data_IF_176184007375
#
_entry.id   IF_176184007375
#
_cell.length_a   1.000
_cell.length_b   1.000
_cell.length_c   1.000
_cell.angle_alpha   90.00
_cell.angle_beta   90.00
_cell.angle_gamma   90.00
#
_symmetry.space_group_name_H-M   'P 1'
#
loop_
_entity.id
_entity.type
_entity.pdbx_description
1 polymer ?
#
# COMPACT_ATOMS: atom_id res chain seq x y z
N UNK A 1 7.59 38.34 -8.17
CA UNK A 1 8.95 37.67 -7.90
C UNK A 1 9.23 37.23 -6.33
N UNK A 2 9.00 35.71 -6.30
CA UNK A 2 8.79 35.56 -5.01
C UNK A 2 9.64 35.04 -4.28
N UNK A 3 9.48 35.14 -2.89
CA UNK A 3 10.56 34.96 -2.11
C UNK A 3 9.75 33.19 -1.60
N UNK A 4 9.32 32.30 -2.26
CA UNK A 4 9.38 31.28 -1.89
C UNK A 4 10.77 30.74 -1.45
N UNK A 5 11.66 30.59 -2.24
CA UNK A 5 12.97 29.66 -2.54
C UNK A 5 14.01 29.50 -0.76
N UNK A 6 13.55 30.27 0.11
CA UNK A 6 14.62 30.04 1.34
C UNK A 6 14.03 29.46 2.70
N UNK A 7 13.48 28.33 2.80
CA UNK A 7 13.72 28.09 3.77
C UNK A 7 13.09 26.66 4.46
N UNK A 8 14.86 25.69 4.43
CA UNK A 8 14.79 24.30 4.40
C UNK A 8 15.19 23.36 3.48
N UNK A 9 16.39 23.74 3.22
CA UNK A 9 17.01 23.04 2.03
C UNK A 9 17.14 21.08 2.66
N UNK A 10 16.48 20.00 2.28
CA UNK A 10 16.75 18.94 3.16
C UNK A 10 17.98 18.59 2.33
N UNK A 11 18.52 17.47 3.51
CA UNK A 11 20.51 17.18 3.35
C UNK A 11 20.36 16.24 2.80
N UNK A 12 19.35 15.71 2.17
CA UNK A 12 18.94 14.01 1.48
C UNK A 12 18.17 14.83 0.08
N UNK A 13 18.38 13.80 -0.54
CA UNK A 13 17.67 13.97 -2.21
C UNK A 13 16.27 13.29 -2.63
N UNK A 14 15.88 13.23 -0.90
CA UNK A 14 14.49 12.53 -0.46
C UNK A 14 13.73 13.55 -0.01
N UNK A 15 12.07 13.89 -0.51
CA UNK A 15 11.60 14.54 0.33
C UNK A 15 9.98 14.17 0.47
N UNK A 16 9.67 13.74 1.83
CA UNK A 16 8.01 13.45 2.17
C UNK A 16 7.36 13.82 2.98
N UNK A 17 6.51 14.45 2.41
CA UNK A 17 5.80 15.32 2.75
C UNK A 17 4.59 15.27 2.89
N UNK A 18 3.36 15.64 4.08
CA UNK A 18 2.21 15.13 4.40
C UNK A 18 1.11 17.29 3.47
N UNK A 19 0.86 17.14 2.73
CA UNK A 19 -0.18 17.75 2.83
C UNK A 19 -1.39 17.78 3.52
N UNK A 20 -1.95 19.01 4.23
CA UNK A 20 -3.46 18.83 4.91
C UNK A 20 -4.32 19.55 4.16
N UNK A 21 -5.22 19.36 3.73
CA UNK A 21 -6.14 20.09 2.74
C UNK A 21 -7.86 19.77 3.39
N UNK A 22 -8.68 20.79 3.48
CA UNK A 22 -9.88 21.07 3.45
C UNK A 22 -11.16 20.94 2.20
N UNK A 23 -11.44 19.75 2.15
CA UNK A 23 -12.00 19.64 0.55
C UNK A 23 -11.57 19.87 -0.87
N UNK A 24 -12.03 18.95 -1.48
CA UNK A 24 -11.51 19.03 -3.15
C UNK A 24 -10.98 20.39 -3.87
N UNK A 25 -11.28 21.94 -3.23
CA UNK A 25 -10.74 22.80 -4.02
C UNK A 25 -9.49 23.40 -3.68
N UNK A 26 -9.27 23.58 -2.07
CA UNK A 26 -8.04 23.27 -1.41
C UNK A 26 -7.49 22.33 -1.81
N UNK A 27 -7.61 21.16 -1.92
CA UNK A 27 -6.33 20.28 -2.91
C UNK A 27 -6.26 20.68 -4.08
N UNK A 28 -7.31 20.54 -4.99
CA UNK A 28 -6.59 21.24 -6.08
C UNK A 28 -5.69 22.50 -5.71
N UNK A 29 -6.08 23.85 -5.56
CA UNK A 29 -5.22 24.99 -5.60
C UNK A 29 -3.98 24.80 -4.73
N UNK A 30 -3.76 23.91 -4.20
CA UNK A 30 -2.53 23.48 -3.64
C UNK A 30 -0.88 22.52 -4.39
N UNK A 31 -2.22 21.90 -5.01
CA UNK A 31 -1.50 20.69 -6.11
C UNK A 31 -0.95 20.82 -7.44
N UNK A 32 -1.91 22.09 -7.74
CA UNK A 32 -1.85 22.88 -9.38
C UNK A 32 -0.68 23.14 -9.16
N UNK A 33 -0.29 24.25 -8.14
CA UNK A 33 1.14 24.67 -8.43
C UNK A 33 2.37 24.14 -8.28
N UNK A 34 2.30 23.14 -7.54
CA UNK A 34 3.19 21.79 -7.38
C UNK A 34 3.80 21.36 -8.82
N UNK A 35 2.29 21.23 -9.58
CA UNK A 35 2.49 20.27 -10.57
C UNK A 35 3.13 21.68 -11.89
N UNK A 36 2.36 22.40 -12.08
CA UNK A 36 3.28 23.58 -12.84
C UNK A 36 4.58 23.85 -12.73
N UNK A 37 4.85 23.86 -11.65
CA UNK A 37 6.48 23.96 -11.08
C UNK A 37 7.15 23.06 -11.49
N UNK A 38 6.77 21.58 -11.59
CA UNK A 38 7.52 20.14 -12.30
C UNK A 38 7.92 20.50 -13.66
N UNK A 39 6.52 20.79 -14.04
CA UNK A 39 6.29 21.10 -15.96
C UNK A 39 7.60 22.07 -16.57
N UNK A 40 7.49 23.44 -15.62
CA UNK A 40 7.71 24.47 -16.05
C UNK A 40 9.71 24.34 -15.63
N UNK A 41 9.82 23.16 -15.11
CA UNK A 41 11.34 22.40 -14.11
C UNK A 41 11.77 21.56 -15.49
N UNK A 42 11.06 21.00 -16.22
CA UNK A 42 11.11 19.76 -17.14
C UNK A 42 11.60 18.81 -15.86
N UNK A 43 10.92 18.96 -14.59
CA UNK A 43 11.17 17.70 -13.54
C UNK A 43 9.88 16.76 -13.60
N UNK A 44 10.28 15.62 -13.96
CA UNK A 44 9.35 14.62 -14.28
C UNK A 44 8.29 14.05 -13.16
N UNK A 45 6.90 13.84 -13.29
CA UNK A 45 5.69 14.24 -12.41
C UNK A 45 4.72 13.13 -12.44
N UNK A 46 4.35 12.27 -11.65
CA UNK A 46 3.58 11.04 -11.53
C UNK A 46 2.98 11.84 -10.32
N UNK A 47 1.44 11.47 -10.57
CA UNK A 47 0.12 12.20 -9.60
C UNK A 47 -0.64 10.79 -9.30
N UNK A 48 -0.69 10.60 -8.10
CA UNK A 48 -1.49 8.83 -7.94
C UNK A 48 -2.37 9.69 -6.69
N UNK A 49 -3.71 9.82 -7.50
CA UNK A 49 -4.79 10.25 -6.60
C UNK A 49 -6.41 9.31 -7.19
N UNK A 50 -7.54 9.72 -6.31
CA UNK A 50 -8.65 9.14 -7.67
C UNK A 50 -8.78 9.19 -8.53
N UNK A 51 -9.52 8.75 -9.61
CA UNK A 51 -10.11 8.86 -10.98
C UNK A 51 -10.28 10.45 -10.89
N UNK A 52 -11.78 11.01 -10.28
CA UNK A 52 -12.43 12.31 -10.33
C UNK A 52 -11.71 13.09 -9.69
N UNK A 53 -10.78 13.28 -9.16
CA UNK A 53 -9.44 14.35 -8.38
C UNK A 53 -8.62 14.48 -10.17
N UNK A 54 -8.68 13.38 -10.37
CA UNK A 54 -7.52 13.16 -11.83
C UNK A 54 -8.06 14.02 -13.21
N UNK A 55 -9.58 13.59 -13.25
CA UNK A 55 -10.43 14.30 -14.23
C UNK A 55 -10.42 15.92 -14.36
N UNK A 56 -10.46 16.61 -12.90
CA UNK A 56 -10.67 17.43 -12.31
C UNK A 56 -9.37 18.40 -12.80
N UNK A 57 -7.88 17.92 -12.26
CA UNK A 57 -6.66 18.68 -12.19
C UNK A 57 -6.16 18.30 -13.68
N UNK A 58 -6.89 17.50 -14.41
CA UNK A 58 -6.36 17.26 -16.19
C UNK A 58 -7.15 18.56 -16.68
N UNK A 59 -8.58 18.98 -16.29
CA UNK A 59 -9.31 20.45 -16.57
C UNK A 59 -8.51 21.63 -16.58
N UNK A 60 -8.03 21.42 -15.41
CA UNK A 60 -7.53 22.92 -14.99
C UNK A 60 -5.76 23.25 -15.70
N UNK A 61 -5.18 21.75 -15.87
CA UNK A 61 -4.07 22.12 -16.47
C UNK A 61 -3.83 22.63 -18.04
N UNK A 62 -4.84 21.79 -18.38
CA UNK A 62 -4.82 22.20 -19.88
C UNK A 62 -3.75 21.06 -20.39
N UNK A 63 -3.17 22.04 -21.22
CA UNK A 63 -2.27 21.30 -22.62
C UNK A 63 -1.34 20.44 -21.69
N UNK A 64 -0.45 21.07 -20.53
CA UNK A 64 0.31 20.57 -19.74
C UNK A 64 0.25 18.93 -19.02
N UNK A 65 -1.14 18.22 -18.85
CA UNK A 65 -1.04 17.02 -18.74
C UNK A 65 -0.72 16.00 -19.72
N UNK A 66 -0.03 16.60 -20.53
CA UNK A 66 0.83 15.49 -21.58
C UNK A 66 2.27 15.58 -21.29
N UNK A 67 2.76 16.50 -20.01
CA UNK A 67 3.98 15.97 -19.05
C UNK A 67 3.86 15.29 -17.80
N UNK A 68 2.71 14.78 -17.31
CA UNK A 68 2.30 14.20 -15.94
C UNK A 68 1.58 13.12 -16.13
N UNK A 69 2.05 12.52 -15.65
CA UNK A 69 2.15 10.86 -15.57
C UNK A 69 0.90 10.70 -14.42
N UNK A 70 -0.29 10.06 -15.18
CA UNK A 70 -1.48 9.75 -14.14
C UNK A 70 -1.82 8.40 -13.75
N UNK A 71 -2.20 8.26 -12.47
CA UNK A 71 -2.30 7.06 -11.89
C UNK A 71 -3.71 6.92 -11.13
N UNK A 72 -4.76 6.05 -11.51
CA UNK A 72 -5.64 6.01 -10.72
C UNK A 72 -5.27 5.39 -9.34
N UNK A 73 -5.36 6.05 -7.89
CA UNK A 73 -4.75 5.57 -6.58
C UNK A 73 -6.25 4.10 -6.14
N UNK A 74 -7.06 4.32 -6.57
CA UNK A 74 -8.03 3.21 -6.62
C UNK A 74 -7.87 1.78 -7.05
N UNK A 75 -7.23 1.83 -8.19
CA UNK A 75 -6.55 0.98 -8.75
C UNK A 75 -5.52 0.20 -8.37
N UNK A 76 -4.34 1.17 -8.33
CA UNK A 76 -3.12 1.13 -7.22
C UNK A 76 -2.72 0.65 -5.97
N UNK A 77 -3.19 1.25 -5.43
CA UNK A 77 -3.17 1.54 -4.17
C UNK A 77 -4.60 0.44 -3.10
N UNK A 78 -5.70 0.14 -4.21
CA UNK A 78 -6.29 -1.33 -3.59
C UNK A 78 -5.95 -1.87 -2.32
N UNK A 79 -4.67 -2.43 -3.36
CA UNK A 79 -3.64 -2.75 -1.32
C UNK A 79 -2.60 -2.12 -1.48
N UNK A 80 -2.37 -1.77 -0.14
CA UNK A 80 -1.64 -0.97 0.11
C UNK A 80 0.13 -1.26 -0.15
N UNK A 81 0.20 -2.74 -0.23
CA UNK A 81 1.64 -3.38 -0.70
C UNK A 81 2.28 -3.26 -1.93
N UNK A 82 1.26 -2.48 -3.29
CA UNK A 82 1.25 -2.45 -3.95
C UNK A 82 1.74 -0.81 -4.57
N UNK A 83 1.64 -0.08 -3.94
CA UNK A 83 2.39 1.51 -3.80
C UNK A 83 3.53 1.68 -3.98
N UNK A 84 4.41 1.26 -2.77
CA UNK A 84 5.91 0.86 -3.50
C UNK A 84 6.29 0.86 -4.42
N UNK A 85 6.10 -0.33 -4.82
CA UNK A 85 6.45 -0.58 -6.67
C UNK A 85 6.42 0.57 -7.59
N UNK A 86 5.06 1.47 -7.20
CA UNK A 86 4.73 2.60 -8.42
C UNK A 86 5.32 3.50 -8.61
N UNK A 87 6.22 3.76 -7.14
CA UNK A 87 6.89 4.93 -7.23
C UNK A 87 8.54 4.32 -7.13
N UNK A 88 8.81 3.03 -6.91
CA UNK A 88 10.27 2.57 -7.38
C UNK A 88 10.20 2.24 -8.95
N UNK A 89 9.42 2.04 -9.43
CA UNK A 89 9.20 1.68 -11.54
C UNK A 89 9.23 3.49 -11.42
N UNK A 90 9.03 4.25 -11.19
CA UNK A 90 8.67 5.77 -11.24
C UNK A 90 10.59 6.31 -11.53
N UNK A 91 10.71 6.11 -10.17
CA UNK A 91 12.50 6.70 -10.05
C UNK A 91 13.01 5.71 -10.49
N UNK A 92 13.11 4.32 -10.91
CA UNK A 92 13.86 3.60 -11.68
C UNK A 92 14.22 4.07 -12.75
N UNK A 93 12.61 4.25 -14.00
CA UNK A 93 12.87 5.05 -14.84
C UNK A 93 13.67 6.46 -15.45
N UNK A 94 13.67 6.87 -14.04
CA UNK A 94 14.46 8.35 -14.56
C UNK A 94 16.16 8.57 -13.72
N UNK A 95 16.08 7.22 -13.36
CA UNK A 95 18.00 6.56 -12.67
C UNK A 95 18.76 7.94 -13.17
N UNK A 96 19.23 7.91 -14.74
CA UNK A 96 19.95 8.17 -15.04
C UNK A 96 19.62 9.75 -15.43
N UNK A 97 18.33 10.33 -15.15
CA UNK A 97 18.18 12.23 -15.62
C UNK A 97 19.24 13.21 -14.83
N UNK A 98 19.34 12.87 -13.71
CA UNK A 98 19.67 13.77 -12.74
C UNK A 98 19.01 14.61 -11.89
N UNK A 99 18.27 15.07 -12.84
CA UNK A 99 16.93 16.04 -12.09
C UNK A 99 16.19 15.21 -11.06
N UNK A 100 15.46 16.58 -10.45
CA UNK A 100 14.52 15.83 -9.13
C UNK A 100 13.06 15.32 -10.13
N UNK A 101 12.46 14.67 -9.18
CA UNK A 101 11.53 14.32 -9.21
C UNK A 101 10.28 14.69 -8.86
N UNK A 102 8.89 14.67 -9.26
CA UNK A 102 8.02 15.12 -8.41
C UNK A 102 6.78 14.36 -8.12
N UNK A 103 6.51 13.70 -6.87
CA UNK A 103 5.19 12.48 -6.83
C UNK A 103 3.83 13.35 -6.15
N UNK A 104 2.79 12.83 -6.27
CA UNK A 104 1.45 13.34 -5.95
C UNK A 104 0.81 11.82 -5.05
N UNK A 105 0.58 11.47 -3.75
CA UNK A 105 0.27 9.99 -3.67
C UNK A 105 -0.92 10.35 -2.23
N UNK A 106 -2.56 9.77 -2.65
CA UNK A 106 -3.07 10.26 -1.81
C UNK A 106 -3.62 8.57 -1.82
N UNK A 107 -2.70 7.50 -0.83
CA UNK A 107 -3.38 6.68 -0.63
C UNK A 107 -4.47 6.15 0.66
N UNK A 108 -4.44 7.09 1.28
CA UNK A 108 -6.02 7.26 2.41
C UNK A 108 -6.69 8.37 2.24
N UNK A 109 -8.38 7.77 2.34
CA UNK A 109 -9.41 8.16 2.13
C UNK A 109 -10.72 7.95 3.26
N UNK A 110 -11.67 8.55 3.16
CA UNK A 110 -12.74 8.19 4.57
C UNK A 110 -13.11 6.67 4.60
N UNK A 111 -13.07 6.35 3.17
CA UNK A 111 -13.95 4.69 2.85
C UNK A 111 -13.12 3.84 3.30
N UNK A 112 -11.86 4.30 3.68
CA UNK A 112 -10.98 2.94 3.70
C UNK A 112 -11.60 2.11 5.02
N UNK A 113 -11.80 0.78 4.90
CA UNK A 113 -11.74 -0.11 5.85
C UNK A 113 -10.67 -0.05 7.41
N UNK A 114 -10.68 -0.09 8.51
CA UNK A 114 -9.88 -0.07 9.68
C UNK A 114 -8.23 -0.47 9.26
N UNK A 115 -8.70 -1.74 9.03
CA UNK A 115 -7.75 -3.07 8.10
C UNK A 115 -6.36 -2.16 6.78
N UNK A 116 -7.29 -1.73 6.35
CA UNK A 116 -6.64 -1.19 4.98
C UNK A 116 -6.32 0.34 5.06
N UNK A 117 -7.09 0.61 6.39
CA UNK A 117 -6.26 2.15 6.94
C UNK A 117 -5.01 1.81 7.60
N UNK A 118 -4.86 0.73 8.61
CA UNK A 118 -3.66 0.45 9.14
C UNK A 118 -2.20 0.24 8.35
N UNK A 119 -2.65 -0.51 7.02
CA UNK A 119 -1.34 -0.84 6.16
C UNK A 119 -1.84 0.74 5.06
N UNK A 120 -2.30 1.08 4.75
CA UNK A 120 -1.80 2.64 4.24
C UNK A 120 -1.29 3.50 5.21
N UNK A 121 -1.21 3.44 6.61
CA UNK A 121 -0.19 4.14 7.55
C UNK A 121 1.26 3.82 7.48
N UNK A 122 1.24 2.30 7.89
CA UNK A 122 2.59 1.19 7.36
C UNK A 122 3.39 1.60 5.86
N UNK A 123 2.64 2.08 5.26
CA UNK A 123 3.00 2.31 4.06
C UNK A 123 3.76 3.64 3.84
N UNK A 124 3.14 4.73 4.33
CA UNK A 124 3.73 6.16 4.43
C UNK A 124 4.94 5.94 5.33
N UNK A 125 4.60 5.45 6.10
CA UNK A 125 5.94 4.98 7.08
C UNK A 125 7.17 4.48 6.47
N UNK A 126 7.03 3.13 5.65
CA UNK A 126 7.70 2.71 5.01
C UNK A 126 8.44 3.16 3.67
N UNK A 127 7.46 4.38 3.46
CA UNK A 127 8.42 5.10 1.85
C UNK A 127 9.27 5.76 2.64
N UNK A 128 9.52 6.06 3.75
CA UNK A 128 10.92 6.77 4.57
C UNK A 128 11.83 5.74 4.08
N UNK A 129 11.43 4.67 4.50
CA UNK A 129 13.11 3.48 4.35
C UNK A 129 13.36 3.05 2.77
N UNK A 130 11.97 2.78 2.00
CA UNK A 130 11.86 3.09 0.51
C UNK A 130 12.80 3.83 0.01
N UNK A 131 13.09 5.12 0.14
CA UNK A 131 13.54 5.90 -0.92
C UNK A 131 14.74 6.88 0.09
N UNK A 132 15.15 6.47 1.61
CA UNK A 132 16.26 7.20 2.17
C UNK A 132 17.40 7.46 1.64
N UNK A 133 18.04 5.88 0.76
CA UNK A 133 19.26 6.22 -0.13
C UNK A 133 19.13 7.24 -1.22
N UNK A 134 19.12 8.52 -1.08
CA UNK A 134 19.64 9.32 -2.58
C UNK A 134 18.45 9.66 -3.72
N UNK A 135 17.06 8.76 -3.38
CA UNK A 135 16.28 9.33 -4.25
C UNK A 135 15.94 10.67 -4.77
N UNK A 136 15.84 11.28 -5.65
CA UNK A 136 15.39 12.72 -5.81
C UNK A 136 14.08 13.23 -5.93
N UNK A 137 13.55 12.21 -5.35
CA UNK A 137 12.25 12.59 -5.80
C UNK A 137 11.67 13.06 -4.15
N UNK A 138 10.62 14.41 -4.46
CA UNK A 138 9.93 15.07 -3.76
C UNK A 138 8.31 14.69 -4.00
N UNK A 139 7.92 13.40 -3.01
CA UNK A 139 6.46 13.06 -2.41
C UNK A 139 5.78 13.96 -1.97
N UNK A 140 4.32 14.60 -2.10
CA UNK A 140 3.40 15.06 -1.96
C UNK A 140 2.26 14.22 -1.24
N UNK A 141 2.08 14.32 -0.29
CA UNK A 141 1.11 13.25 0.51
C UNK A 141 0.03 14.22 0.85
N UNK A 142 -1.52 14.34 -0.04
CA UNK A 142 -2.50 14.96 0.20
C UNK A 142 -3.42 13.79 1.68
N UNK A 143 -3.53 14.80 2.44
CA UNK A 143 -4.73 14.31 3.33
C UNK A 143 -6.20 14.68 3.43
N UNK A 144 -7.02 14.88 3.38
CA UNK A 144 -8.44 15.58 4.00
C UNK A 144 -9.07 15.93 5.57
N UNK A 145 -8.45 16.73 5.99
CA UNK A 145 -8.86 17.01 7.60
C UNK A 145 -10.25 16.96 7.89
N UNK A 146 -10.98 17.37 6.02
CA UNK A 146 -12.72 17.81 6.76
C UNK A 146 -13.02 16.07 7.18
N UNK A 147 -12.49 15.18 6.48
CA UNK A 147 -13.14 13.48 5.87
C UNK A 147 -12.57 12.78 6.98
N UNK A 148 -11.26 12.91 6.94
CA UNK A 148 -10.80 12.27 7.90
C UNK A 148 -10.33 12.40 9.45
N UNK A 149 -10.35 10.95 10.20
CA UNK A 149 -10.19 11.04 11.79
C UNK A 149 -8.80 11.91 12.17
N UNK A 150 -8.96 12.37 13.01
CA UNK A 150 -7.97 13.12 13.89
C UNK A 150 -7.02 12.33 13.77
N UNK A 151 -6.80 10.80 14.44
CA UNK A 151 -6.36 10.07 14.70
C UNK A 151 -5.19 9.80 13.51
N UNK A 152 -5.66 9.50 12.12
CA UNK A 152 -5.24 9.39 10.58
C UNK A 152 -4.48 10.56 10.87
N UNK A 153 -4.69 11.93 10.82
CA UNK A 153 -4.24 13.37 10.54
C UNK A 153 -2.58 13.23 11.60
N UNK A 154 -3.05 12.78 13.14
CA UNK A 154 -1.63 12.71 13.67
C UNK A 154 -0.89 11.86 13.39
N UNK A 155 -1.31 10.38 12.58
CA UNK A 155 -0.26 9.54 12.40
C UNK A 155 0.30 10.37 11.19
N UNK A 156 -0.08 10.96 10.52
CA UNK A 156 0.44 11.06 9.13
C UNK A 156 1.70 12.59 9.56
N UNK A 157 1.52 13.47 10.72
CA UNK A 157 2.41 14.06 10.83
C UNK A 157 3.71 13.27 11.93
N UNK A 158 3.26 12.31 12.13
CA UNK A 158 4.12 10.88 12.56
C UNK A 158 4.99 10.47 11.57
N UNK A 159 4.68 10.02 10.22
CA UNK A 159 5.57 9.29 9.41
C UNK A 159 6.06 9.91 8.54
N UNK A 160 5.29 11.55 8.49
CA UNK A 160 5.84 12.29 7.61
C UNK A 160 7.18 13.50 8.00
N UNK A 161 8.53 13.86 7.37
CA UNK A 161 9.63 14.63 8.05
C UNK A 161 9.18 16.06 7.63
N UNK A 162 8.38 15.63 6.85
CA UNK A 162 7.96 17.42 6.17
C UNK A 162 6.58 17.74 6.15
N UNK A 163 5.72 18.70 6.54
CA UNK A 163 4.18 19.16 6.40
C UNK A 163 4.13 20.57 5.51
N UNK A 164 2.90 20.52 4.42
CA UNK A 164 2.54 21.93 4.22
C UNK A 164 1.08 22.00 4.73
N UNK A 165 1.41 22.93 5.53
CA UNK A 165 0.32 23.26 5.94
C UNK A 165 0.10 25.39 5.52
N UNK A 166 -1.52 25.40 4.84
CA UNK A 166 -2.07 26.93 4.60
C UNK A 166 -0.66 27.31 3.41
N UNK A 167 -0.30 27.03 2.58
CA UNK A 167 0.95 27.16 1.98
C UNK A 167 2.28 27.49 2.40
N UNK A 168 2.44 26.55 4.00
CA UNK A 168 3.40 26.94 4.40
C UNK A 168 4.29 25.98 4.72
N UNK A 169 5.46 25.16 4.28
CA UNK A 169 6.80 24.38 4.53
C UNK A 169 7.03 23.91 5.71
N UNK A 170 6.84 22.92 6.49
CA UNK A 170 7.78 22.86 7.85
C UNK A 170 8.05 21.57 8.16
N UNK A 171 8.96 21.71 9.07
CA UNK A 171 9.71 19.79 9.49
C UNK A 171 8.26 19.40 10.66
N UNK A 172 8.12 18.38 10.45
CA UNK A 172 7.35 17.86 11.55
C UNK A 172 8.31 17.64 12.90
N UNK A 173 7.66 18.24 13.61
CA UNK A 173 8.33 18.11 15.10
C UNK A 173 7.83 16.63 15.71
N UNK A 174 6.90 15.97 15.00
CA UNK A 174 5.96 15.21 15.28
C UNK A 174 6.57 13.39 14.90
N UNK A 175 7.68 13.99 13.92
CA UNK A 175 8.27 12.72 12.98
C UNK A 175 8.61 11.95 13.67
N UNK A 176 8.24 10.72 13.96
CA UNK A 176 9.43 9.43 14.76
C UNK A 176 10.47 8.58 14.48
N UNK A 177 11.61 9.49 12.96
CA UNK A 177 12.70 9.13 12.70
C UNK A 177 12.72 7.88 12.03
N UNK A 178 13.67 7.03 11.58
CA UNK A 178 13.85 6.21 10.06
C UNK A 178 14.02 5.21 11.43
N UNK A 179 14.62 4.81 12.81
CA UNK A 179 15.05 4.04 13.25
C UNK A 179 13.69 2.83 13.99
N UNK A 180 12.94 3.65 14.14
CA UNK A 180 11.47 3.10 14.97
C UNK A 180 10.48 3.54 13.84
N UNK A 181 10.64 3.94 12.54
CA UNK A 181 9.72 3.81 11.54
C UNK A 181 8.54 2.65 11.86
N UNK A 182 8.79 1.41 11.51
CA UNK A 182 7.85 0.52 11.34
C UNK A 182 7.15 0.00 12.71
N UNK A 183 7.66 0.09 13.82
CA UNK A 183 7.33 -0.40 15.04
C UNK A 183 5.79 -0.66 15.22
N UNK A 184 5.61 0.54 15.50
CA UNK A 184 4.52 0.70 15.41
C UNK A 184 3.07 -0.07 15.00
N UNK A 185 3.38 -0.78 13.68
CA UNK A 185 2.69 -1.15 12.83
C UNK A 185 2.72 -2.89 13.32
N UNK A 186 3.67 -3.24 13.85
CA UNK A 186 3.68 -4.38 14.62
C UNK A 186 2.77 -4.80 15.37
N UNK A 187 1.89 -4.03 15.93
CA UNK A 187 1.15 -5.01 16.49
C UNK A 187 0.54 -6.26 15.92
N UNK A 188 -0.02 -7.53 16.66
CA UNK A 188 -0.94 -8.25 16.68
C UNK A 188 -2.20 -7.77 16.30
N UNK A 189 -2.20 -8.43 14.85
CA UNK A 189 -3.61 -8.59 14.00
C UNK A 189 -4.85 -9.10 15.19
N UNK A 190 -6.22 -8.99 14.71
CA UNK A 190 -6.56 -8.94 15.70
C UNK A 190 -7.11 -10.57 15.58
N UNK A 191 -7.37 -11.05 16.25
CA UNK A 191 -7.45 -12.77 16.65
C UNK A 191 -8.62 -13.52 15.31
N UNK A 192 -8.23 -14.56 14.54
CA UNK A 192 -9.02 -15.49 14.04
C UNK A 192 -10.11 -16.02 14.90
N UNK A 193 -11.44 -16.04 14.35
CA UNK A 193 -12.13 -16.37 14.83
C UNK A 193 -12.34 -18.29 15.38
N UNK A 194 -13.18 -18.28 16.20
CA UNK A 194 -12.91 -19.46 17.23
C UNK A 194 -13.73 -20.63 15.72
N UNK A 195 -14.29 -20.34 14.95
CA UNK A 195 -14.92 -20.79 13.65
C UNK A 195 -13.85 -21.06 12.44
N UNK A 196 -12.62 -20.31 12.62
CA UNK A 196 -11.49 -20.51 11.84
C UNK A 196 -10.88 -22.54 11.54
N UNK A 197 -10.85 -22.42 9.97
CA UNK A 197 -10.53 -24.30 9.78
C UNK A 197 -8.96 -23.89 9.93
N UNK A 198 -8.65 -24.93 10.20
CA UNK A 198 -7.17 -24.53 10.30
C UNK A 198 -6.24 -25.83 10.23
N UNK A 199 -5.33 -25.71 9.35
CA UNK A 199 -4.51 -26.94 9.00
C UNK A 199 -2.94 -26.87 9.07
N UNK A 200 -1.96 -27.63 10.42
CA UNK A 200 -0.65 -28.00 10.21
C UNK A 200 0.17 -28.04 8.77
N UNK A 201 1.47 -27.35 9.18
CA UNK A 201 2.21 -27.82 8.06
C UNK A 201 3.69 -27.87 8.65
N UNK A 202 4.73 -29.07 8.23
CA UNK A 202 5.96 -28.93 8.22
C UNK A 202 6.86 -29.76 8.01
N UNK A 203 6.15 -29.81 6.30
CA UNK A 203 7.03 -30.49 5.20
C UNK A 203 6.50 -29.84 3.86
N UNK A 204 7.36 -29.93 2.57
CA UNK A 204 7.11 -29.85 1.05
C UNK A 204 5.89 -31.04 0.78
N UNK A 205 6.12 -31.91 1.36
CA UNK A 205 4.66 -33.61 1.28
C UNK A 205 3.61 -32.52 1.32
N UNK A 206 3.28 -31.78 2.82
CA UNK A 206 2.31 -31.26 3.29
C UNK A 206 1.69 -30.23 2.45
N UNK A 207 2.48 -29.58 1.17
CA UNK A 207 1.52 -28.30 0.63
C UNK A 207 0.54 -28.80 -0.34
N UNK A 208 0.73 -29.97 -1.13
CA UNK A 208 -0.36 -30.28 -1.65
C UNK A 208 -1.51 -30.66 -1.16
N UNK A 209 -1.52 -31.22 0.37
CA UNK A 209 -2.47 -30.94 0.82
C UNK A 209 -3.04 -29.80 1.31
N UNK A 210 -2.60 -29.17 1.55
CA UNK A 210 -2.48 -27.26 1.69
C UNK A 210 -3.71 -26.76 1.14
N UNK A 211 -3.02 -26.91 -0.16
CA UNK A 211 -3.68 -26.11 -1.81
C UNK A 211 -4.67 -26.83 -1.47
N UNK A 212 -5.40 -28.43 -1.68
CA UNK A 212 -6.54 -28.57 -1.29
C UNK A 212 -7.37 -28.22 -0.49
N UNK A 213 -7.17 -28.14 0.85
CA UNK A 213 -7.68 -27.69 1.95
C UNK A 213 -7.66 -25.89 1.85
N UNK A 214 -7.29 -25.03 1.14
CA UNK A 214 -7.27 -23.78 1.04
C UNK A 214 -8.90 -23.58 -0.13
N UNK A 215 -8.48 -24.43 -1.16
CA UNK A 215 -9.39 -24.14 -2.32
C UNK A 215 -10.46 -24.93 -2.02
N UNK A 216 -10.59 -26.07 -1.58
CA UNK A 216 -11.78 -26.77 -0.81
C UNK A 216 -12.91 -25.37 -0.01
N UNK A 217 -12.30 -24.79 1.11
CA UNK A 217 -12.96 -23.87 2.07
C UNK A 217 -12.87 -22.71 1.51
N UNK A 218 -12.51 -22.19 0.57
CA UNK A 218 -12.68 -20.63 -0.07
C UNK A 218 -13.71 -21.23 -1.00
N UNK A 219 -13.29 -22.19 -2.18
CA UNK A 219 -15.03 -22.43 -2.97
C UNK A 219 -16.23 -22.32 -1.83
N UNK A 220 -15.92 -23.16 -0.83
CA UNK A 220 -17.21 -23.37 -0.15
C UNK A 220 -17.83 -21.98 0.77
N UNK A 221 -16.82 -21.50 0.93
CA UNK A 221 -17.17 -19.75 1.33
C UNK A 221 -18.07 -18.91 0.44
N UNK A 222 -17.77 -19.10 -0.42
CA UNK A 222 -18.62 -18.75 -2.17
C UNK A 222 -17.44 -18.02 -2.79
N UNK A 223 -16.38 -17.92 -2.75
CA UNK A 223 -15.27 -17.39 -3.66
C UNK A 223 -15.41 -17.93 -5.29
N UNK A 224 -15.25 -17.03 -6.03
CA UNK A 224 -15.26 -17.73 -7.39
C UNK A 224 -13.87 -18.69 -7.61
N UNK A 225 -14.25 -19.05 -8.79
CA UNK A 225 -13.06 -19.99 -9.34
C UNK A 225 -11.48 -19.17 -9.62
N UNK A 226 -11.58 -18.00 -10.30
CA UNK A 226 -10.38 -16.99 -10.29
C UNK A 226 -9.86 -17.01 -8.93
N UNK A 227 -10.46 -16.50 -8.36
CA UNK A 227 -10.29 -16.17 -6.92
C UNK A 227 -9.89 -16.97 -6.04
N UNK A 228 -10.40 -18.00 -6.43
CA UNK A 228 -9.64 -19.58 -5.36
C UNK A 228 -8.10 -19.64 -5.91
N UNK A 229 -8.10 -20.17 -6.87
CA UNK A 229 -6.73 -20.44 -7.71
C UNK A 229 -5.58 -19.08 -7.23
N UNK A 230 -6.37 -18.03 -7.10
CA UNK A 230 -5.00 -16.77 -6.92
C UNK A 230 -4.92 -17.15 -5.36
N UNK A 231 -5.93 -17.22 -4.42
CA UNK A 231 -5.50 -17.33 -2.97
C UNK A 231 -4.86 -18.33 -2.68
N UNK A 232 -5.29 -19.73 -3.30
CA UNK A 232 -4.21 -21.00 -3.12
C UNK A 232 -2.66 -20.74 -3.45
N UNK A 233 -2.54 -20.14 -4.66
CA UNK A 233 -1.40 -19.97 -5.24
C UNK A 233 -0.65 -18.95 -3.93
N UNK A 234 -1.41 -17.85 -3.75
CA UNK A 234 -0.83 -16.85 -2.55
C UNK A 234 -0.21 -17.44 -1.22
N UNK A 235 -1.41 -18.42 -0.94
CA UNK A 235 -1.18 -19.44 0.28
C UNK A 235 -0.33 -20.43 -0.23
N UNK A 236 0.33 -20.70 -0.97
CA UNK A 236 1.03 -21.87 -0.98
C UNK A 236 2.77 -21.30 -1.21
N UNK A 237 2.82 -20.32 -1.73
CA UNK A 237 3.94 -19.19 -1.89
C UNK A 237 4.16 -19.17 -0.39
N UNK A 238 3.46 -18.29 0.59
CA UNK A 238 3.88 -17.84 1.85
C UNK A 238 4.00 -19.40 3.10
N UNK A 239 3.24 -20.36 2.39
CA UNK A 239 3.83 -21.78 3.30
C UNK A 239 4.95 -22.02 2.85
N UNK A 240 5.48 -21.75 1.55
CA UNK A 240 6.47 -22.50 0.99
C UNK A 240 7.84 -21.69 1.93
N UNK A 241 7.57 -20.38 2.06
CA UNK A 241 8.53 -19.23 2.50
C UNK A 241 8.35 -19.64 4.37
N UNK A 242 7.31 -19.86 4.91
CA UNK A 242 7.56 -20.44 6.07
C UNK A 242 8.49 -21.85 6.29
N UNK A 243 8.03 -22.78 5.26
CA UNK A 243 9.11 -24.27 5.31
C UNK A 243 10.62 -23.47 5.46
N UNK A 244 11.12 -22.76 4.31
CA UNK A 244 12.31 -22.74 3.66
C UNK A 244 12.94 -21.36 4.92
N UNK A 245 12.56 -20.61 5.41
CA UNK A 245 12.85 -19.84 6.35
C UNK A 245 11.82 -19.32 7.32
N UNK A 246 11.03 -19.94 7.63
CA UNK A 246 10.21 -19.20 9.08
C UNK A 246 10.19 -20.65 9.62
N UNK A 247 11.07 -21.00 10.31
CA UNK A 247 11.35 -22.62 11.14
C UNK A 247 10.72 -23.59 10.84
N UNK A 248 10.45 -23.52 9.41
CA UNK A 248 10.46 -25.39 8.53
C UNK A 248 9.22 -25.22 9.03
N UNK A 249 8.32 -25.46 9.59
CA UNK A 249 6.51 -25.56 9.87
C UNK A 249 5.73 -24.17 10.13
N UNK A 250 4.41 -24.68 9.79
CA UNK A 250 3.34 -23.54 10.29
C UNK A 250 2.07 -24.07 10.50
N UNK A 251 0.86 -22.86 11.05
CA UNK A 251 -0.35 -23.17 10.90
C UNK A 251 -0.87 -22.08 9.79
N UNK A 252 -1.60 -22.58 8.55
CA UNK A 252 -2.66 -21.91 8.08
C UNK A 252 -4.23 -22.07 8.49
N UNK A 253 -4.82 -20.91 8.70
CA UNK A 253 -6.03 -20.85 9.13
C UNK A 253 -7.29 -20.15 8.06
N UNK A 254 -7.86 -20.52 7.65
CA UNK A 254 -9.18 -19.82 6.61
C UNK A 254 -10.39 -19.58 7.62
N UNK A 255 -11.23 -18.59 6.81
CA UNK A 255 -12.30 -17.86 7.37
C UNK A 255 -12.76 -17.12 6.88
N UNK A 256 -14.29 -17.03 6.58
CA UNK A 256 -14.88 -16.29 5.81
C UNK A 256 -15.50 -15.01 6.65
N UNK A 257 -15.39 -14.09 6.63
CA UNK A 257 -16.40 -12.89 7.11
C UNK A 257 -17.30 -12.47 6.74
N UNK A 258 -17.67 -10.87 6.58
CA UNK A 258 -18.65 -10.63 5.88
C UNK A 258 -18.52 -9.93 4.49
N UNK A 259 -17.52 -9.51 4.16
CA UNK A 259 -16.66 -8.82 3.07
C UNK A 259 -15.77 -9.68 1.94
N UNK A 260 -15.01 -10.52 2.79
CA UNK A 260 -14.13 -11.32 2.48
C UNK A 260 -13.27 -12.89 3.06
N UNK A 261 -12.63 -13.78 1.99
CA UNK A 261 -12.29 -14.70 3.08
C UNK A 261 -11.09 -14.49 3.28
N UNK A 262 -10.34 -15.11 4.24
CA UNK A 262 -9.48 -14.69 4.91
C UNK A 262 -8.96 -15.87 5.13
N UNK A 263 -7.72 -15.74 4.61
CA UNK A 263 -6.09 -16.56 4.95
C UNK A 263 -5.01 -16.69 5.94
N UNK A 264 -4.96 -17.11 6.66
CA UNK A 264 -3.65 -16.43 7.38
C UNK A 264 -2.74 -17.72 8.10
N UNK A 265 -1.12 -17.49 7.65
CA UNK A 265 -0.43 -18.20 7.76
C UNK A 265 0.41 -17.70 9.22
N UNK A 266 0.64 -18.55 10.02
CA UNK A 266 1.43 -18.43 11.36
C UNK A 266 2.81 -19.19 11.03
N UNK A 267 3.94 -18.42 11.09
CA UNK A 267 4.99 -19.65 11.17
C UNK A 267 6.39 -19.53 12.43
N UNK A 268 6.83 -19.48 12.78
CA UNK A 268 8.13 -19.40 14.00
C UNK A 268 9.44 -18.24 13.30
N UNK A 269 8.81 -18.31 12.51
CA UNK A 269 10.10 -17.56 11.71
C UNK A 269 10.60 -16.10 11.96
N UNK A 270 11.14 -15.18 11.65
CA UNK A 270 11.58 -13.72 11.96
C UNK A 270 11.79 -13.43 10.59
N UNK A 271 10.32 -12.28 10.23
CA UNK A 271 11.14 -11.44 8.88
C UNK A 271 11.49 -10.23 9.39
N UNK A 272 12.90 -9.97 8.83
CA UNK A 272 13.67 -8.74 9.30
C UNK A 272 13.68 -7.57 8.38
N UNK A 273 12.69 -8.21 7.37
CA UNK A 273 12.44 -7.13 5.87
C UNK A 273 11.32 -6.68 6.31
N UNK A 274 11.36 -5.76 6.68
CA UNK A 274 10.07 -4.05 6.53
C UNK A 274 9.61 -4.20 5.25
N UNK A 275 10.19 -4.00 3.89
CA UNK A 275 10.17 -3.70 2.90
C UNK A 275 9.52 -5.13 1.98
N UNK A 276 9.55 -6.00 2.76
CA UNK A 276 8.95 -7.70 2.16
C UNK A 276 7.72 -7.63 1.69
N UNK A 277 7.67 -7.96 -0.04
CA UNK A 277 6.77 -7.71 -0.57
C UNK A 277 6.19 -6.57 -1.17
N UNK A 278 6.60 -5.63 -0.65
CA UNK A 278 6.66 -4.05 -1.46
C UNK A 278 7.86 -3.94 -2.44
N UNK A 279 8.49 -4.51 -2.99
CA UNK A 279 9.87 -3.96 -3.59
C UNK A 279 9.41 -5.72 -4.67
N UNK A 280 9.62 -5.25 -5.25
CA UNK A 280 9.62 -6.48 -6.92
C UNK A 280 11.20 -7.05 -6.91
N UNK A 281 11.12 -8.11 -6.40
CA UNK A 281 12.41 -8.98 -6.36
C UNK A 281 13.32 -9.02 -7.85
N UNK A 282 14.67 -8.51 -7.72
CA UNK A 282 15.40 -8.53 -8.87
C UNK A 282 16.25 -9.82 -8.56
N UNK A 283 16.01 -10.46 -9.85
CA UNK A 283 16.89 -11.85 -10.63
C UNK A 283 16.04 -13.09 -10.29
N UNK A 284 16.05 -14.17 -10.03
CA UNK A 284 15.28 -15.30 -10.19
C UNK A 284 15.08 -15.43 -9.56
N UNK A 285 13.87 -16.50 -9.46
CA UNK A 285 12.86 -16.23 -8.83
C UNK A 285 13.16 -16.99 -7.99
N UNK A 286 13.20 -17.01 -6.58
CA UNK A 286 13.81 -17.51 -5.05
C UNK A 286 13.50 -16.87 -3.95
N UNK A 287 14.20 -15.94 -3.98
CA UNK A 287 13.92 -14.73 -2.78
C UNK A 287 12.94 -13.88 -2.75
N UNK A 288 12.16 -13.31 -1.93
CA UNK A 288 11.16 -12.58 -2.12
C UNK A 288 9.93 -12.77 -2.88
N UNK A 289 10.18 -13.24 -3.63
CA UNK A 289 9.00 -13.45 -5.02
C UNK A 289 7.49 -13.47 -4.59
N UNK A 290 7.38 -14.76 -3.87
CA UNK A 290 6.42 -14.95 -3.18
C UNK A 290 5.10 -14.16 -2.10
N UNK A 291 5.75 -13.64 -1.43
CA UNK A 291 5.09 -12.23 -0.63
C UNK A 291 4.64 -11.44 -1.76
N UNK A 292 5.84 -11.03 -2.35
CA UNK A 292 5.44 -9.95 -3.91
C UNK A 292 4.27 -10.76 -4.25
N UNK A 293 4.50 -11.27 -5.11
CA UNK A 293 3.13 -12.44 -6.23
C UNK A 293 1.87 -11.95 -4.87
N UNK A 294 1.65 -12.34 -3.89
CA UNK A 294 0.36 -12.53 -3.29
C UNK A 294 0.00 -11.22 -2.78
N UNK A 295 1.17 -9.98 -2.71
CA UNK A 295 0.17 -9.02 -3.21
C UNK A 295 -0.10 -8.39 -4.34
N UNK A 296 0.46 -9.15 -5.37
CA UNK A 296 -0.22 -8.65 -6.20
C UNK A 296 -1.44 -9.52 -6.82
N UNK A 297 -2.07 -10.76 -5.85
CA UNK A 297 -3.00 -11.44 -6.58
C UNK A 297 -4.43 -11.32 -5.01
N UNK A 298 -3.95 -11.01 -4.29
CA UNK A 298 -4.70 -10.62 -3.00
C UNK A 298 -5.33 -8.93 -3.09
N UNK A 299 -6.32 -9.08 -2.18
CA UNK A 299 -6.93 -7.80 -2.20
C UNK A 299 -6.29 -6.90 -0.92
N UNK A 300 -6.39 -7.50 -0.46
CA UNK A 300 -5.56 -6.82 0.94
C UNK A 300 -4.29 -7.97 1.38
N UNK A 301 -2.86 -7.50 2.06
CA UNK A 301 -1.85 -8.39 2.60
C UNK A 301 -1.40 -7.61 3.81
N UNK A 302 -1.54 -8.43 4.97
CA UNK A 302 -0.84 -7.85 6.11
C UNK A 302 0.06 -8.19 6.17
N UNK A 303 1.09 -8.13 6.84
CA UNK A 303 2.19 -8.46 7.23
C UNK A 303 2.89 -8.35 8.79
N UNK A 304 2.85 -9.08 10.05
CA UNK A 304 3.27 -8.85 11.45
C UNK A 304 4.67 -10.10 11.28
N UNK A 305 5.71 -9.00 11.62
CA UNK A 305 6.99 -9.59 12.38
C UNK A 305 7.00 -9.40 13.69
N UNK A 306 7.06 -10.53 14.33
CA UNK A 306 7.21 -10.40 15.72
C UNK A 306 9.15 -11.27 15.87
N UNK A 307 9.46 -10.96 16.95
CA UNK A 307 10.79 -11.41 17.80
C UNK A 307 10.93 -13.20 17.31
N UNK A 308 9.91 -13.59 17.42
CA UNK A 308 9.74 -15.07 17.68
C UNK A 308 8.56 -15.88 16.36
N UNK A 309 8.15 -14.76 16.11
CA UNK A 309 6.83 -15.96 14.61
C UNK A 309 6.80 -14.46 13.70
N UNK A 310 6.27 -14.68 12.58
CA UNK A 310 5.17 -14.02 11.63
C UNK A 310 3.88 -14.20 11.30
N UNK A 311 3.33 -13.59 11.08
CA UNK A 311 1.99 -13.76 10.50
C UNK A 311 1.62 -13.09 9.29
N UNK A 312 1.35 -13.55 8.39
CA UNK A 312 0.80 -12.85 6.61
C UNK A 312 -0.45 -13.36 6.45
N UNK A 313 -1.27 -11.99 6.68
CA UNK A 313 -2.80 -12.50 6.26
C UNK A 313 -3.04 -12.04 5.06
N UNK A 314 -3.90 -12.73 3.86
CA UNK A 314 -4.20 -12.43 2.99
C UNK A 314 -5.93 -12.31 2.85
N UNK A 315 -6.55 -11.25 2.30
CA UNK A 315 -7.82 -11.22 1.99
C UNK A 315 -7.89 -11.25 0.33
N UNK A 316 -8.97 -11.78 0.45
CA UNK A 316 -9.76 -11.95 -1.09
C UNK A 316 -11.41 -11.35 -0.94
N UNK A 317 -11.79 -10.51 -1.56
CA UNK A 317 -12.95 -9.89 -0.88
C UNK A 317 -14.12 -10.54 -1.92
N UNK A 318 -14.83 -10.83 -1.54
CA UNK A 318 -16.21 -11.96 -2.20
C UNK A 318 -16.76 -10.51 -2.82
N UNK A 319 -17.25 -11.46 -4.47
CA UNK A 319 -17.82 -9.66 -5.43
C UNK A 319 -19.17 -10.00 -4.62
N UNK A 320 -19.92 -8.97 -4.62
CA UNK A 320 -21.02 -8.64 -4.45
C UNK A 320 -21.55 -9.06 -5.89
N UNK A 321 -22.62 -10.19 -5.60
CA UNK A 321 -23.56 -10.29 -6.40
C UNK A 321 -24.37 -8.97 -6.98
N UNK A 322 -24.37 -8.50 -8.00
CA UNK A 322 -24.97 -7.34 -8.62
C UNK A 322 -26.30 -7.24 -8.33
N UNK A 323 -27.41 -6.85 -7.82
CA UNK A 323 -28.44 -7.10 -7.31
C UNK A 323 -29.40 -6.46 -8.50
N UNK A 324 -28.83 -6.35 -9.39
CA UNK A 324 -29.45 -5.81 -10.92
C UNK A 324 -30.25 -7.08 -12.02
N UNK A 325 -30.16 -7.93 -11.36
CA UNK A 325 -30.91 -8.86 -12.39
C UNK A 325 -32.36 -9.55 -12.01
N UNK A 326 -32.93 -9.02 -10.84
CA UNK A 326 -34.30 -9.47 -11.07
C UNK A 326 -35.38 -8.41 -10.81
N UNK A 327 -35.81 -7.95 -11.93
CA UNK A 327 -36.46 -7.13 -12.00
C UNK A 327 -37.03 -6.87 -13.17
N UNK A 328 -37.41 -7.86 -14.16
CA UNK A 328 -38.21 -7.13 -15.38
C UNK A 328 -38.35 -8.15 -15.72
N UNK A 329 -39.45 -9.48 -16.13
CA UNK A 329 -40.27 -9.95 -16.13
C UNK A 329 -41.99 -9.86 -15.01
N UNK A 330 -42.47 -9.28 -15.50
CA UNK A 330 -44.10 -8.99 -15.77
C UNK A 330 -44.91 -7.97 -16.30
N UNK A 331 -45.15 -8.16 -17.49
CA UNK A 331 -46.11 -7.88 -18.10
C UNK A 331 -45.59 -7.61 -19.78
#
# INVERSE_FOLDING_TARGET
>A
MSQIENTVRPTGNYRHEALFYSGEADLIDRTEPFIRGAVENDEPILVAISRTKIERLRALIGAMQDKVRFVDMAEVGSNPIRIIPVWREFVDEHAESGVRLRGIGEPIWAERSPEELVECERHEALLNLAFADASPLWLLCPYDVDSLNQSVVREAERNHPYLERHGEHQVSPAFRGLEDIAAPFDEPLSPAPASAERRFFSSAGDLADLRRFVAVSASRFGLGEKRVAELVLSADEVATKSLKHGGGSGTLKIWRDHLAIICEVRDGGRLDAPLAGRVKPKGEAGSGFGLWLAGQLCDLVQVRAFREHSVVRLHRLLQMENASAVGAVVQ
#
